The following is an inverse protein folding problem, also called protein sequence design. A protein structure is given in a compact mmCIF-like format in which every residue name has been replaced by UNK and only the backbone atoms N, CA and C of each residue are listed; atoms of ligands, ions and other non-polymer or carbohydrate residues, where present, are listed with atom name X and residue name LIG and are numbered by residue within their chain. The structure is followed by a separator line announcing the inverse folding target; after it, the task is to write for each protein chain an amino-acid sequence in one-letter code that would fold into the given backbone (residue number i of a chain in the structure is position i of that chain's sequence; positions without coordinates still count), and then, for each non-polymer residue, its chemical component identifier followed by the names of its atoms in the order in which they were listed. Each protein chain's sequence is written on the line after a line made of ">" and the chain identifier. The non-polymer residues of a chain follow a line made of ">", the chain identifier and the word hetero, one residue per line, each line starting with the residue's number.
data_IF_388775546186
#
_entry.id   IF_388775546186
#
_cell.length_a   1.000
_cell.length_b   1.000
_cell.length_c   1.000
_cell.angle_alpha   90.00
_cell.angle_beta   90.00
_cell.angle_gamma   90.00
#
_symmetry.space_group_name_H-M   'P 1'
#
loop_
_entity.id
_entity.type
_entity.pdbx_description
1 polymer ?
#
# COMPACT_ATOMS: atom_id res chain seq x y z
N UNK A 1 -17.08 -20.03 9.81
CA UNK A 1 -16.21 -20.40 8.55
C UNK A 1 -15.79 -18.69 8.24
N UNK A 2 -15.13 -18.10 9.07
CA UNK A 2 -14.95 -16.87 8.75
C UNK A 2 -14.22 -16.35 7.19
N UNK A 3 -14.40 -15.92 6.59
CA UNK A 3 -13.87 -15.50 5.28
C UNK A 3 -12.89 -15.25 5.26
N UNK A 4 -11.75 -15.78 4.80
CA UNK A 4 -10.32 -15.19 4.67
C UNK A 4 -10.34 -14.32 3.83
N UNK A 5 -9.66 -12.95 4.32
CA UNK A 5 -9.69 -11.88 3.97
C UNK A 5 -8.23 -12.10 2.70
N UNK A 6 -8.55 -11.88 1.82
CA UNK A 6 -7.43 -11.94 0.22
C UNK A 6 -6.27 -11.56 0.72
N UNK A 7 -5.81 -10.78 2.31
CA UNK A 7 -4.16 -10.41 2.20
C UNK A 7 -3.37 -11.79 3.05
N UNK A 8 -4.29 -12.53 3.85
CA UNK A 8 -4.03 -13.63 3.71
C UNK A 8 -3.33 -14.98 2.79
N UNK A 9 -3.87 -15.01 2.01
CA UNK A 9 -2.90 -15.62 0.66
C UNK A 9 -2.27 -15.18 0.37
N UNK A 10 -1.95 -14.17 0.70
CA UNK A 10 -0.46 -13.59 0.00
C UNK A 10 0.95 -14.32 0.83
N UNK A 11 0.38 -14.43 2.16
CA UNK A 11 1.55 -14.72 3.13
C UNK A 11 1.81 -16.12 3.36
N UNK A 12 1.06 -16.94 2.48
CA UNK A 12 1.36 -18.37 2.70
C UNK A 12 2.42 -18.77 1.45
N UNK A 13 2.94 -17.66 0.41
CA UNK A 13 3.85 -18.50 -0.66
C UNK A 13 5.33 -17.91 -0.62
N UNK A 14 5.45 -17.72 0.22
CA UNK A 14 6.99 -16.84 0.93
C UNK A 14 8.15 -17.92 1.59
N UNK A 15 8.02 -19.36 0.72
CA UNK A 15 8.88 -20.06 0.88
C UNK A 15 10.42 -20.18 -0.02
N UNK A 16 11.38 -19.26 0.16
CA UNK A 16 12.55 -19.73 -0.27
C UNK A 16 13.68 -18.47 -0.84
N UNK A 17 14.42 -18.08 0.38
CA UNK A 17 15.95 -17.13 -0.08
C UNK A 17 16.52 -17.68 1.67
N UNK A 18 18.05 -17.82 1.39
CA UNK A 18 18.63 -18.04 2.77
C UNK A 18 18.94 -16.91 3.66
N UNK A 19 17.98 -16.24 3.92
CA UNK A 19 17.90 -15.44 4.92
C UNK A 19 17.12 -15.93 6.27
N UNK A 20 17.35 -15.60 7.55
CA UNK A 20 16.14 -15.89 8.58
C UNK A 20 14.68 -15.37 7.80
N UNK A 21 13.80 -17.07 7.78
CA UNK A 21 12.26 -16.71 7.20
C UNK A 21 11.69 -15.79 8.46
N UNK A 22 10.98 -14.40 7.93
CA UNK A 22 10.31 -13.80 9.29
C UNK A 22 9.26 -14.84 9.51
N UNK A 23 9.16 -14.54 11.24
CA UNK A 23 8.22 -15.77 11.43
C UNK A 23 6.76 -14.79 10.60
N UNK A 24 5.32 -15.57 10.58
CA UNK A 24 4.17 -14.71 10.24
C UNK A 24 3.97 -13.54 11.51
N UNK A 25 4.41 -13.96 12.82
CA UNK A 25 4.38 -12.14 13.67
C UNK A 25 4.96 -11.34 13.11
N UNK A 26 6.43 -11.53 12.93
CA UNK A 26 7.09 -10.14 12.15
C UNK A 26 6.60 -9.94 10.85
N UNK A 27 5.68 -10.46 9.81
CA UNK A 27 5.14 -10.08 8.47
C UNK A 27 3.92 -9.49 9.02
N UNK A 28 3.11 -9.84 9.77
CA UNK A 28 2.03 -9.01 10.48
C UNK A 28 2.75 -7.68 11.18
N UNK A 29 3.37 -7.57 11.97
CA UNK A 29 4.24 -6.16 12.64
C UNK A 29 4.64 -5.15 11.49
N UNK A 30 4.88 -5.70 9.87
CA UNK A 30 5.52 -4.83 8.82
C UNK A 30 4.30 -4.78 8.33
N UNK A 31 3.56 -5.30 8.42
CA UNK A 31 2.07 -5.05 7.39
C UNK A 31 1.05 -4.04 8.50
N UNK A 32 0.94 -4.18 9.85
CA UNK A 32 0.37 -3.22 10.61
C UNK A 32 1.19 -2.21 10.40
N UNK A 33 2.48 -2.07 10.58
CA UNK A 33 3.13 -0.64 10.50
C UNK A 33 2.73 -0.19 8.86
N UNK A 34 2.83 -0.74 7.84
CA UNK A 34 2.68 -0.31 6.93
C UNK A 34 1.22 0.06 6.85
N UNK A 35 0.24 -0.39 7.10
CA UNK A 35 -1.23 0.11 7.28
C UNK A 35 -1.80 1.26 8.25
N UNK A 36 -0.66 1.47 8.61
CA UNK A 36 -1.04 2.29 9.33
C UNK A 36 -1.69 3.62 8.93
N UNK A 37 -2.35 4.48 9.54
CA UNK A 37 -2.94 5.71 8.95
C UNK A 37 -2.08 7.07 8.07
N UNK A 38 -2.19 7.04 6.70
CA UNK A 38 -1.68 7.81 6.24
C UNK A 38 -1.32 9.27 6.93
N UNK A 39 -0.06 10.00 6.28
CA UNK A 39 0.05 11.28 6.76
C UNK A 39 -0.99 12.45 6.25
N UNK A 40 -1.44 13.16 7.24
CA UNK A 40 -2.47 14.45 6.21
C UNK A 40 -1.85 15.02 5.27
N UNK A 41 -0.72 15.11 5.20
CA UNK A 41 0.90 15.82 3.83
C UNK A 41 -0.07 14.92 2.95
N UNK A 42 -0.25 13.78 2.99
CA UNK A 42 -0.75 12.94 1.44
C UNK A 42 -1.79 13.16 1.12
N UNK A 43 -2.78 12.94 1.86
CA UNK A 43 -3.78 13.45 1.55
C UNK A 43 -4.21 14.86 0.96
N UNK A 44 -3.67 15.87 1.77
CA UNK A 44 -3.81 17.10 1.06
C UNK A 44 -3.10 16.82 -0.59
N UNK A 45 -2.69 16.41 -1.24
CA UNK A 45 -1.75 15.92 -2.48
C UNK A 45 -2.42 14.84 -3.33
N UNK A 46 -3.10 13.98 -2.82
CA UNK A 46 -3.65 13.21 -3.82
C UNK A 46 -5.51 13.22 -4.01
N UNK A 47 -5.45 12.89 -5.27
CA UNK A 47 -7.09 12.67 -5.63
C UNK A 47 -7.47 11.53 -4.87
N UNK A 48 -8.74 11.16 -4.63
CA UNK A 48 -9.63 9.54 -4.84
C UNK A 48 -8.56 8.34 -5.89
N UNK A 49 -8.71 9.21 -7.33
CA UNK A 49 -8.37 8.12 -8.04
C UNK A 49 -7.13 8.21 -8.19
N UNK A 50 -6.05 8.88 -7.47
CA UNK A 50 -4.30 8.64 -7.06
C UNK A 50 -4.32 7.96 -5.90
N UNK A 51 -5.21 7.85 -5.02
CA UNK A 51 -4.81 6.89 -3.95
C UNK A 51 -5.18 5.35 -4.40
N UNK A 52 -6.17 5.40 -4.77
CA UNK A 52 -6.71 3.90 -5.47
C UNK A 52 -5.53 3.45 -6.47
N UNK A 53 -4.85 4.04 -7.07
CA UNK A 53 -4.30 3.74 -8.68
C UNK A 53 -3.02 3.32 -7.88
N UNK A 54 -2.41 4.20 -6.77
CA UNK A 54 -1.03 3.72 -5.68
C UNK A 54 -1.29 2.45 -4.58
N UNK A 55 -2.99 2.03 -5.16
CA UNK A 55 -3.06 0.90 -4.01
C UNK A 55 -2.62 -0.55 -4.82
N UNK A 56 -3.36 0.15 -6.60
CA UNK A 56 -3.76 -1.01 -7.25
C UNK A 56 -1.79 -1.14 -7.62
N UNK A 57 -0.83 -0.40 -7.82
CA UNK A 57 -0.06 -0.10 -8.13
C UNK A 57 1.09 -1.19 -6.92
N UNK A 58 1.06 -0.75 -5.66
CA UNK A 58 1.71 -1.55 -4.50
C UNK A 58 1.14 -2.96 -4.47
N UNK A 59 -0.20 -3.40 -4.67
CA UNK A 59 -0.28 -4.48 -4.57
C UNK A 59 0.11 -5.42 -5.86
N UNK A 60 0.10 -4.70 -7.20
CA UNK A 60 0.63 -5.32 -8.60
C UNK A 60 2.14 -5.67 -8.73
N UNK A 61 2.87 -4.95 -7.19
CA UNK A 61 4.76 -4.78 -7.14
C UNK A 61 4.44 -6.09 -5.98
N UNK A 62 3.39 -5.91 -5.42
CA UNK A 62 3.53 -7.08 -3.90
C UNK A 62 3.48 -8.47 -4.42
N UNK A 63 2.73 -8.69 -6.01
CA UNK A 63 2.92 -10.35 -6.78
C UNK A 63 3.86 -10.34 -7.22
N UNK A 64 4.99 -9.64 -7.74
CA UNK A 64 6.39 -9.32 -8.34
C UNK A 64 6.88 -10.47 -7.78
N UNK A 65 7.49 -11.47 -8.27
CA UNK A 65 8.49 -13.01 -7.61
C UNK A 65 9.69 -12.62 -7.09
N UNK A 66 10.00 -11.75 -7.25
CA UNK A 66 11.45 -11.11 -6.65
C UNK A 66 11.47 -10.32 -5.34
N UNK A 67 10.23 -10.13 -4.94
CA UNK A 67 9.92 -9.76 -3.87
C UNK A 67 9.79 -10.62 -2.61
N UNK A 68 10.54 -9.68 -1.54
CA UNK A 68 10.83 -10.37 -0.54
C UNK A 68 9.43 -10.73 -0.13
N UNK A 69 9.51 -11.52 1.34
CA UNK A 69 8.60 -11.69 2.42
C UNK A 69 7.79 -10.24 2.88
N UNK A 70 8.84 -9.55 3.62
CA UNK A 70 8.96 -8.59 4.26
C UNK A 70 8.23 -7.34 3.14
N UNK A 71 9.15 -7.35 1.70
CA UNK A 71 8.90 -6.40 0.80
C UNK A 71 6.87 -6.72 0.47
N UNK A 72 6.95 -7.71 0.47
CA UNK A 72 5.38 -8.20 0.40
C UNK A 72 4.38 -7.38 1.01
N UNK A 73 4.88 -8.08 2.62
CA UNK A 73 3.69 -7.70 3.57
C UNK A 73 3.95 -6.06 3.53
N UNK A 74 5.02 -5.08 3.40
CA UNK A 74 4.79 -3.79 3.36
C UNK A 74 4.36 -2.91 2.29
N UNK A 75 4.09 -3.62 0.79
CA UNK A 75 3.60 -3.40 0.01
C UNK A 75 2.15 -3.21 0.63
N UNK A 76 1.46 -4.37 0.46
CA UNK A 76 0.00 -5.03 1.30
C UNK A 76 -0.55 -3.81 1.99
N UNK A 77 0.11 -3.66 2.78
CA UNK A 77 0.28 -2.74 3.85
C UNK A 77 -0.16 -1.38 3.63
N UNK A 78 0.66 -0.88 2.52
CA UNK A 78 0.98 0.17 2.27
C UNK A 78 -0.65 0.93 0.99
N UNK A 79 -0.80 -0.61 0.41
CA UNK A 79 -1.95 -0.89 -0.64
C UNK A 79 -3.34 -0.35 0.25
N UNK A 80 -2.92 -0.95 1.77
CA UNK A 80 -4.57 -1.12 2.38
C UNK A 80 -4.80 0.59 3.14
N UNK A 81 -3.38 0.91 3.35
CA UNK A 81 -3.85 2.69 3.52
C UNK A 81 -3.50 3.42 3.18
N UNK A 82 -3.79 3.53 1.37
CA UNK A 82 -3.97 4.07 0.26
C UNK A 82 -5.33 3.84 0.46
N UNK A 83 -6.15 2.79 0.03
CA UNK A 83 -7.84 2.33 0.29
C UNK A 83 -8.23 2.89 1.18
N UNK A 84 -7.63 2.89 2.48
CA UNK A 84 -8.38 3.29 3.20
C UNK A 84 -8.53 5.00 3.68
N UNK A 85 -7.93 5.73 2.99
CA UNK A 85 -7.31 7.33 3.20
C UNK A 85 -8.09 6.99 2.03
N UNK A 86 -8.26 6.61 0.87
CA UNK A 86 -9.14 7.17 -0.18
C UNK A 86 -10.79 6.91 0.30
N UNK A 87 -11.31 6.00 0.88
CA UNK A 87 -12.31 5.87 1.42
C UNK A 87 -12.84 7.15 2.36
N UNK A 88 -11.77 7.49 3.38
CA UNK A 88 -12.08 8.48 4.35
C UNK A 88 -12.41 9.96 3.56
N UNK A 89 -12.01 10.38 2.50
CA UNK A 89 -11.96 11.67 1.80
C UNK A 89 -13.10 11.39 0.70
N UNK A 90 -13.25 10.48 0.81
CA UNK A 90 -14.36 10.03 -0.99
C UNK A 90 -14.01 9.98 -2.01
N UNK A 91 -14.99 9.58 -3.07
CA UNK A 91 -14.85 9.23 -4.34
C UNK A 91 -14.91 10.72 -4.97
N UNK A 92 -14.94 12.07 -4.53
CA UNK A 92 -15.33 13.23 -5.25
C UNK A 92 -14.01 14.12 -4.69
N UNK A 93 -13.12 13.80 -3.97
CA UNK A 93 -11.71 14.43 -3.39
C UNK A 93 -10.78 14.43 -4.29
N UNK A 94 -10.53 16.42 -4.27
CA UNK A 94 -9.46 16.52 -5.45
C UNK A 94 -8.98 17.38 -4.99
N UNK A 95 -7.96 16.94 -4.15
CA UNK A 95 -7.03 18.68 -3.67
C UNK A 95 -6.86 19.86 -4.98
N UNK A 96 -6.69 20.66 -4.05
CA UNK A 96 -5.71 21.43 -5.02
C UNK A 96 -4.11 21.89 -5.18
N UNK A 97 -3.78 21.26 -6.30
CA UNK A 97 -2.52 21.04 -6.98
C UNK A 97 -1.34 21.52 -5.96
N UNK A 98 -0.41 20.59 -5.10
CA UNK A 98 0.23 21.05 -4.00
C UNK A 98 1.61 21.96 -4.79
N UNK A 99 2.18 23.44 -4.31
CA UNK A 99 3.55 23.59 -4.53
C UNK A 99 4.56 23.03 -4.45
N UNK A 100 4.34 21.81 -3.49
CA UNK A 100 5.32 20.42 -3.33
C UNK A 100 4.80 19.21 -3.05
N UNK A 101 5.44 18.16 -3.37
CA UNK A 101 5.55 16.82 -3.80
C UNK A 101 5.73 15.97 -2.53
N UNK A 102 5.08 15.47 -1.45
CA UNK A 102 5.94 13.84 -0.90
C UNK A 102 6.08 13.26 -1.90
N UNK A 103 7.45 11.67 -1.83
CA UNK A 103 7.41 11.15 -2.94
C UNK A 103 5.99 10.53 -2.82
N UNK A 104 5.02 10.06 -2.18
CA UNK A 104 4.26 9.36 -2.52
C UNK A 104 2.98 10.46 -3.34
N UNK A 105 3.30 11.55 -3.06
CA UNK A 105 2.13 12.65 -4.21
C UNK A 105 3.11 12.63 -5.14
N UNK A 106 3.81 12.40 -5.60
CA UNK A 106 4.67 12.25 -7.00
C UNK A 106 4.40 11.21 -7.61
N UNK A 107 4.23 10.18 -7.22
CA UNK A 107 4.08 8.72 -7.62
C UNK A 107 2.68 8.26 -8.00
N UNK A 108 2.02 8.86 -7.31
CA UNK A 108 0.32 8.76 -7.44
C UNK A 108 -0.33 9.63 -8.77
N UNK A 109 0.58 11.11 -8.56
CA UNK A 109 -0.01 11.58 -9.99
C UNK A 109 0.75 11.35 -10.98
N UNK A 110 1.56 10.89 -11.09
CA UNK A 110 2.86 10.15 -12.30
C UNK A 110 1.80 9.09 -12.66
N UNK A 111 1.02 8.53 -11.94
CA UNK A 111 0.51 6.77 -12.22
C UNK A 111 -0.40 7.53 -13.25
N UNK A 112 -1.43 9.08 -12.86
CA UNK A 112 -2.24 9.18 -13.97
C UNK A 112 -1.41 10.32 -14.92
N UNK A 113 -0.25 10.19 -15.34
CA UNK A 113 0.32 11.70 -16.53
C UNK A 113 -0.35 12.83 -16.48
N UNK A 114 -0.69 13.14 -14.41
CA UNK A 114 -0.58 14.64 -13.70
C UNK A 114 1.16 15.01 -13.38
#
# INVERSE_FOLDING_TARGET
>A
MLPLNPGYACLLKIARFGGRMPSPDDLQNIFDEASAPMSDHVREQLAYRHMIALADAFEGWALDKRMTPEQTAKLVGLAESMRALADEVGANWNPPSPKRLTLMGFLGRKMFDE
#
